data_IF_714545912673
#
_entry.id   IF_714545912673
#
_cell.length_a   1.000
_cell.length_b   1.000
_cell.length_c   1.000
_cell.angle_alpha   90.00
_cell.angle_beta   90.00
_cell.angle_gamma   90.00
#
_symmetry.space_group_name_H-M   'P 1'
#
loop_
_entity.id
_entity.type
_entity.pdbx_description
1 polymer ?
#
# COMPACT_ATOMS: atom_id res chain seq x y z
N UNK A 1 21.03 -11.02 -20.37
CA UNK A 1 21.04 -12.38 -19.83
C UNK A 1 20.34 -13.00 -20.63
N UNK A 2 20.58 -14.05 -21.80
CA UNK A 2 19.23 -14.96 -22.39
C UNK A 2 19.27 -16.45 -21.31
N UNK A 3 17.87 -16.63 -21.00
CA UNK A 3 17.45 -18.14 -20.55
C UNK A 3 16.68 -18.71 -21.66
N UNK A 4 17.28 -20.43 -21.33
CA UNK A 4 16.29 -20.96 -22.46
C UNK A 4 16.31 -22.12 -21.64
N UNK A 5 14.71 -22.57 -21.54
CA UNK A 5 14.12 -24.05 -20.87
C UNK A 5 14.02 -25.21 -21.63
N UNK A 6 14.79 -25.94 -21.97
CA UNK A 6 13.73 -27.09 -22.53
C UNK A 6 13.18 -28.42 -21.51
N UNK A 7 11.81 -28.27 -21.96
CA UNK A 7 11.20 -29.13 -21.59
C UNK A 7 10.51 -30.70 -21.93
N UNK A 8 10.42 -31.78 -21.81
CA UNK A 8 10.04 -32.90 -22.01
C UNK A 8 8.37 -32.72 -21.98
N UNK A 9 7.69 -32.92 -22.97
CA UNK A 9 6.42 -32.65 -22.84
C UNK A 9 5.44 -33.70 -22.23
N UNK A 10 6.16 -34.73 -22.18
CA UNK A 10 6.06 -36.29 -21.34
C UNK A 10 5.79 -36.36 -19.84
N UNK A 11 7.29 -35.10 -18.91
CA UNK A 11 7.13 -34.69 -17.56
C UNK A 11 6.48 -34.03 -17.30
N UNK A 12 5.24 -34.62 -16.87
CA UNK A 12 4.53 -33.33 -16.39
C UNK A 12 4.72 -32.83 -14.87
N UNK A 13 5.57 -33.32 -14.31
CA UNK A 13 6.50 -32.85 -13.09
C UNK A 13 7.87 -31.97 -13.77
N UNK A 14 8.20 -32.32 -14.62
CA UNK A 14 9.51 -31.31 -15.58
C UNK A 14 8.52 -30.27 -16.17
N UNK A 15 7.45 -30.55 -16.52
CA UNK A 15 6.32 -29.20 -16.76
C UNK A 15 6.18 -28.16 -15.95
N UNK A 16 5.58 -28.68 -14.70
CA UNK A 16 5.51 -27.86 -12.98
C UNK A 16 6.63 -27.27 -12.88
N UNK A 17 7.71 -27.46 -12.69
CA UNK A 17 9.04 -27.24 -11.60
C UNK A 17 9.39 -26.19 -12.94
N UNK A 18 9.69 -26.47 -14.72
CA UNK A 18 9.84 -25.21 -15.65
C UNK A 18 8.73 -24.16 -15.30
N UNK A 19 7.30 -24.35 -15.07
CA UNK A 19 6.41 -23.24 -14.89
C UNK A 19 6.81 -22.55 -13.22
N UNK A 20 7.33 -23.23 -12.09
CA UNK A 20 7.71 -22.61 -11.21
C UNK A 20 8.68 -21.47 -11.33
N UNK A 21 9.71 -22.37 -12.08
CA UNK A 21 10.74 -21.12 -12.64
C UNK A 21 10.82 -20.08 -12.98
N UNK A 22 9.83 -20.56 -13.74
CA UNK A 22 9.76 -19.34 -15.28
C UNK A 22 8.59 -18.15 -14.34
N UNK A 23 7.81 -18.58 -13.53
CA UNK A 23 7.28 -17.37 -12.26
C UNK A 23 7.55 -16.97 -11.32
N UNK A 24 8.87 -17.66 -10.97
CA UNK A 24 10.27 -16.93 -10.22
C UNK A 24 11.22 -16.22 -10.63
N UNK A 25 11.54 -16.62 -11.94
CA UNK A 25 12.10 -15.38 -12.62
C UNK A 25 11.10 -14.15 -13.15
N UNK A 26 10.47 -14.41 -13.52
CA UNK A 26 9.02 -13.24 -13.91
C UNK A 26 9.17 -12.86 -12.84
N UNK A 27 8.92 -12.85 -11.91
CA UNK A 27 8.75 -12.33 -10.34
C UNK A 27 9.93 -11.16 -9.78
N UNK A 28 11.27 -12.11 -10.34
CA UNK A 28 12.52 -11.57 -9.91
C UNK A 28 12.33 -9.94 -10.70
N UNK A 29 12.60 -10.61 -12.17
CA UNK A 29 12.91 -9.52 -12.65
C UNK A 29 12.15 -8.89 -13.60
N UNK A 30 11.08 -9.27 -13.95
CA UNK A 30 9.73 -9.10 -14.73
C UNK A 30 8.89 -7.58 -13.56
N UNK A 31 8.49 -8.30 -12.76
CA UNK A 31 7.27 -7.95 -11.88
C UNK A 31 7.93 -7.13 -10.68
N UNK A 32 9.39 -7.18 -10.52
CA UNK A 32 9.95 -5.98 -10.00
C UNK A 32 9.51 -4.48 -10.63
N UNK A 33 9.91 -4.81 -11.55
CA UNK A 33 9.78 -3.66 -12.92
C UNK A 33 8.94 -2.93 -13.60
N UNK A 34 7.46 -4.09 -13.10
CA UNK A 34 6.18 -3.89 -13.75
C UNK A 34 5.19 -3.82 -12.00
N UNK A 35 5.29 -2.60 -11.39
CA UNK A 35 4.52 -1.95 -10.28
C UNK A 35 2.98 -2.27 -10.60
N UNK A 36 2.74 -3.43 -9.94
CA UNK A 36 1.46 -3.94 -9.55
C UNK A 36 1.50 -4.73 -8.29
N UNK A 37 1.11 -3.90 -7.07
CA UNK A 37 0.23 -4.64 -6.22
C UNK A 37 -0.02 -4.73 -4.79
N UNK A 38 1.66 -4.06 -4.21
CA UNK A 38 1.60 -3.57 -3.05
C UNK A 38 1.32 -2.72 -2.96
N UNK A 39 -0.21 -1.88 -2.65
CA UNK A 39 -0.50 -0.78 -2.18
C UNK A 39 -0.38 -1.06 -0.67
N UNK A 40 1.29 -1.59 -0.37
CA UNK A 40 1.91 -1.47 0.73
C UNK A 40 0.98 0.12 1.18
N UNK A 41 -0.07 0.78 2.02
CA UNK A 41 0.25 1.80 2.65
C UNK A 41 2.23 2.22 3.07
N UNK A 42 3.05 2.82 2.52
CA UNK A 42 3.93 2.64 2.64
C UNK A 42 4.78 3.26 4.01
N UNK A 43 5.33 2.76 4.61
CA UNK A 43 5.91 3.14 6.38
C UNK A 43 5.77 4.93 6.05
N UNK A 44 6.39 5.20 5.17
CA UNK A 44 6.16 6.66 5.07
C UNK A 44 5.72 7.54 4.90
N UNK A 45 4.38 6.51 4.07
CA UNK A 45 3.15 7.30 4.10
C UNK A 45 2.07 7.08 5.25
N UNK A 46 2.36 6.35 5.42
CA UNK A 46 1.89 5.89 6.93
C UNK A 46 1.73 7.09 8.44
N UNK A 47 3.22 7.21 8.00
CA UNK A 47 3.96 8.90 9.08
C UNK A 47 3.44 10.02 8.64
N UNK A 48 3.36 10.10 7.07
CA UNK A 48 2.58 11.59 6.81
C UNK A 48 1.28 11.32 6.87
N UNK A 49 0.36 10.49 6.91
CA UNK A 49 -0.65 10.48 7.43
C UNK A 49 -1.15 10.82 8.30
N UNK A 50 -0.15 10.13 9.50
CA UNK A 50 -0.51 10.44 10.96
C UNK A 50 0.15 11.98 11.49
N UNK A 51 1.22 12.22 10.32
CA UNK A 51 1.71 13.79 10.79
C UNK A 51 0.54 14.52 10.39
N UNK A 52 -0.28 14.74 8.92
CA UNK A 52 -1.24 15.26 8.77
C UNK A 52 -2.60 15.29 9.83
N UNK A 53 -2.82 14.35 10.51
CA UNK A 53 -3.80 13.98 11.54
C UNK A 53 -3.34 15.20 12.60
N UNK A 54 -2.34 14.64 13.00
CA UNK A 54 -1.77 15.59 14.17
C UNK A 54 -1.89 17.43 13.82
N UNK A 55 -1.27 17.73 12.96
CA UNK A 55 -1.14 18.82 12.39
C UNK A 55 -2.81 19.63 12.05
N UNK A 56 -3.82 18.60 11.65
CA UNK A 56 -5.17 19.34 11.72
C UNK A 56 -5.69 19.23 13.14
N UNK A 57 -5.67 18.50 13.69
CA UNK A 57 -6.16 18.28 15.27
C UNK A 57 -5.50 19.74 16.10
N UNK A 58 -4.30 20.29 15.98
CA UNK A 58 -3.50 21.45 16.93
C UNK A 58 -4.09 21.99 15.75
N UNK A 59 -4.33 22.42 14.55
CA UNK A 59 -4.99 24.01 14.05
C UNK A 59 -6.39 24.18 14.57
N UNK A 60 -7.42 22.86 14.86
CA UNK A 60 -8.77 23.02 15.06
C UNK A 60 -8.67 23.36 16.41
N UNK A 61 -7.56 22.66 17.33
CA UNK A 61 -7.89 23.04 18.87
C UNK A 61 -7.22 24.74 18.96
N UNK A 62 -6.34 25.43 17.87
CA UNK A 62 -6.10 26.52 17.86
C UNK A 62 -7.21 27.79 17.61
N UNK A 63 -7.71 27.40 16.82
CA UNK A 63 -9.05 27.93 15.88
C UNK A 63 -10.38 27.84 16.02
N UNK A 64 -10.82 26.89 16.82
CA UNK A 64 -11.95 26.20 16.88
C UNK A 64 -12.39 26.19 18.32
N UNK A 65 -13.06 28.00 18.76
CA UNK A 65 -13.21 27.75 20.42
C UNK A 65 -14.12 26.65 21.31
N UNK A 66 -14.89 25.40 20.40
CA UNK A 66 -15.45 24.56 20.79
C UNK A 66 -14.88 23.34 20.67
N UNK A 67 -13.66 23.61 20.26
CA UNK A 67 -12.90 22.24 19.96
C UNK A 67 -12.36 21.65 20.95
N UNK A 68 -12.57 20.85 22.10
CA UNK A 68 -11.98 20.11 22.99
C UNK A 68 -11.06 19.32 23.02
N UNK A 69 -10.13 19.52 23.62
CA UNK A 69 -8.67 18.46 23.69
C UNK A 69 -9.30 17.00 22.82
N UNK A 70 -9.84 16.73 24.26
CA UNK A 70 -10.64 15.32 24.28
C UNK A 70 -11.19 14.84 22.68
N UNK A 71 -11.89 16.10 22.39
CA UNK A 71 -12.45 15.55 21.18
C UNK A 71 -11.41 15.11 19.84
N UNK A 72 -10.23 15.17 19.75
CA UNK A 72 -9.35 14.91 18.80
C UNK A 72 -9.44 13.20 18.91
N UNK A 73 -9.35 13.08 20.33
CA UNK A 73 -9.59 11.36 20.30
C UNK A 73 -10.78 10.43 20.19
N UNK A 74 -12.13 11.63 19.69
CA UNK A 74 -13.05 11.08 19.44
C UNK A 74 -13.34 10.44 18.38
N UNK A 75 -13.73 9.32 17.96
CA UNK A 75 -14.94 8.72 17.07
C UNK A 75 -15.25 9.39 15.77
N UNK A 76 -15.45 10.89 15.90
CA UNK A 76 -16.17 11.57 15.41
C UNK A 76 -15.39 11.64 14.60
N UNK A 77 -14.32 13.00 14.90
CA UNK A 77 -13.06 13.88 14.40
C UNK A 77 -12.35 12.86 13.41
N UNK A 78 -11.91 11.38 14.09
CA UNK A 78 -11.18 10.83 13.41
C UNK A 78 -11.76 9.89 12.36
N UNK A 79 -12.72 10.21 12.25
CA UNK A 79 -13.75 8.99 10.86
C UNK A 79 -13.82 10.51 9.95
N UNK A 80 -13.91 11.80 10.31
CA UNK A 80 -13.86 12.60 9.78
C UNK A 80 -12.51 12.57 9.12
N UNK A 81 -11.88 12.72 9.38
CA UNK A 81 -10.35 12.70 8.46
C UNK A 81 -9.68 11.74 7.97
N UNK A 82 -10.36 10.16 8.53
CA UNK A 82 -10.15 9.43 7.44
C UNK A 82 -11.44 8.88 6.02
N UNK A 83 -12.19 9.79 6.24
CA UNK A 83 -13.23 10.01 5.11
C UNK A 83 -12.65 10.90 4.19
N UNK A 84 -12.00 11.98 4.73
CA UNK A 84 -11.07 12.99 3.34
C UNK A 84 -10.25 12.00 3.12
N UNK A 85 -9.00 12.10 3.82
CA UNK A 85 -8.09 11.05 3.58
C UNK A 85 -8.41 10.07 2.61
N UNK A 86 -9.25 9.33 2.32
CA UNK A 86 -10.07 8.49 1.48
C UNK A 86 -10.52 8.46 0.06
N UNK A 87 -11.16 9.82 0.15
CA UNK A 87 -11.77 10.72 -0.88
C UNK A 87 -11.10 11.61 -1.73
N UNK A 88 -9.65 11.91 -1.28
CA UNK A 88 -8.29 12.42 -1.31
C UNK A 88 -7.58 11.67 -2.00
N UNK A 89 -8.07 9.97 -2.00
CA UNK A 89 -6.74 9.43 -2.68
C UNK A 89 -7.73 8.43 -4.05
N UNK A 90 -8.84 8.74 -4.08
CA UNK A 90 -10.26 8.18 -5.14
C UNK A 90 -9.83 8.97 -6.19
N UNK A 91 -9.85 10.39 -6.11
CA UNK A 91 -9.62 11.20 -7.69
C UNK A 91 -8.04 11.59 -7.79
#
# INVERSE_FOLDING_TARGET
MKMTIVIDSDDINGIEDAHKMTRLMYTKYVRTAAGYGNISFGKIEFIKMLRKFGREAVENYKTDENFELESIASLRYTKYFADKVWREKDE
#
